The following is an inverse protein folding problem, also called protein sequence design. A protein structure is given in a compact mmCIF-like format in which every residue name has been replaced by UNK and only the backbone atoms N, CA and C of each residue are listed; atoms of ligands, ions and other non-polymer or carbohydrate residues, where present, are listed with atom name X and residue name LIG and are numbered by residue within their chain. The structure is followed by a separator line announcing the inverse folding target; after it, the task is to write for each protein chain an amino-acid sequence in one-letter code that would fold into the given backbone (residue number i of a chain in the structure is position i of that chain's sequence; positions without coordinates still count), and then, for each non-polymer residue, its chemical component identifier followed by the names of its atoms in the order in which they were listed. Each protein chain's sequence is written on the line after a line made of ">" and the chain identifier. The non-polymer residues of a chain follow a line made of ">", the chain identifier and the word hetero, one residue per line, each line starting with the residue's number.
data_IF_431971338817
#
_entry.id   IF_431971338817
#
_cell.length_a   1.000
_cell.length_b   1.000
_cell.length_c   1.000
_cell.angle_alpha   90.00
_cell.angle_beta   90.00
_cell.angle_gamma   90.00
#
_symmetry.space_group_name_H-M   'P 1'
#
loop_
_entity.id
_entity.type
_entity.pdbx_description
1 polymer ?
#
# COMPACT_ATOMS: atom_id res chain seq x y z
N UNK A 1 47.35 14.58 38.45
CA UNK A 1 46.97 13.70 36.88
C UNK A 1 46.61 15.23 35.87
N UNK A 2 48.19 15.15 35.25
CA UNK A 2 48.01 16.22 34.03
C UNK A 2 47.50 15.25 32.81
N UNK A 3 46.59 15.65 32.64
CA UNK A 3 45.52 14.76 31.30
C UNK A 3 46.27 15.88 29.83
N UNK A 4 46.94 15.33 29.13
CA UNK A 4 47.62 16.34 28.27
C UNK A 4 46.93 16.78 27.28
N UNK A 5 46.59 18.13 27.06
CA UNK A 5 46.02 18.97 26.38
C UNK A 5 45.67 18.46 25.08
N UNK A 6 46.78 17.87 24.59
CA UNK A 6 46.81 17.69 22.91
C UNK A 6 46.03 15.94 22.65
N UNK A 7 46.01 15.18 23.85
CA UNK A 7 44.96 13.94 23.71
C UNK A 7 43.53 14.52 23.61
N UNK A 8 42.88 15.25 24.28
CA UNK A 8 41.56 16.07 24.14
C UNK A 8 41.35 16.35 22.51
N UNK A 9 42.01 16.70 22.10
CA UNK A 9 42.32 17.47 20.36
C UNK A 9 42.06 16.47 19.88
N UNK A 10 43.07 15.44 19.73
CA UNK A 10 43.17 13.92 18.67
C UNK A 10 41.84 13.48 19.30
N UNK A 11 41.08 13.45 20.36
CA UNK A 11 39.64 12.71 20.79
C UNK A 11 38.66 13.49 20.17
N UNK A 12 38.73 14.62 20.03
CA UNK A 12 37.79 15.63 19.53
C UNK A 12 37.72 15.73 17.82
N UNK A 13 38.75 15.54 16.90
CA UNK A 13 39.18 15.41 15.92
C UNK A 13 38.96 13.87 15.15
N UNK A 14 39.03 12.59 16.12
CA UNK A 14 38.37 11.47 16.20
C UNK A 14 37.25 11.40 16.31
N UNK A 15 36.02 12.35 17.05
CA UNK A 15 35.21 12.06 17.10
C UNK A 15 34.16 12.61 15.80
N UNK A 16 34.54 13.66 15.61
CA UNK A 16 34.30 14.51 14.18
C UNK A 16 34.21 13.27 13.08
N UNK A 17 35.23 13.26 13.11
CA UNK A 17 35.93 12.37 11.67
C UNK A 17 34.49 10.54 12.21
N UNK A 18 34.91 10.31 13.16
CA UNK A 18 33.51 9.27 13.71
C UNK A 18 32.39 9.84 12.80
N UNK A 19 31.96 11.07 13.55
CA UNK A 19 30.22 11.77 12.88
C UNK A 19 30.05 12.03 11.95
N UNK A 20 31.46 12.62 10.96
CA UNK A 20 31.64 12.59 9.49
C UNK A 20 31.31 11.51 8.74
N UNK A 21 31.94 10.14 9.33
CA UNK A 21 31.81 9.21 8.24
C UNK A 21 30.55 8.13 8.82
N UNK A 22 29.69 8.68 9.68
CA UNK A 22 28.81 7.98 10.48
C UNK A 22 27.08 9.17 10.28
N UNK A 23 27.44 9.89 9.84
CA UNK A 23 26.03 10.75 9.23
C UNK A 23 25.37 9.75 7.63
N UNK A 24 24.34 8.93 7.55
CA UNK A 24 24.48 7.96 7.15
C UNK A 24 23.18 8.15 5.95
N UNK A 25 22.53 9.79 6.06
CA UNK A 25 21.75 10.37 5.08
C UNK A 25 21.74 11.57 4.38
N UNK A 26 21.10 11.75 3.34
CA UNK A 26 21.08 12.65 2.68
C UNK A 26 20.11 13.52 2.58
N UNK A 27 19.64 14.49 3.01
CA UNK A 27 18.37 14.97 2.96
C UNK A 27 18.57 16.51 1.99
N UNK A 28 17.12 16.39 1.22
CA UNK A 28 17.09 17.18 0.40
C UNK A 28 15.50 17.91 0.58
N UNK A 29 15.59 19.07 0.87
CA UNK A 29 14.30 19.67 0.76
C UNK A 29 13.79 19.89 -0.56
N UNK A 30 11.99 19.69 -0.39
CA UNK A 30 11.90 20.36 -1.95
C UNK A 30 10.28 21.46 -1.49
N UNK A 31 10.76 22.10 -2.44
CA UNK A 31 9.53 23.38 -2.38
C UNK A 31 8.64 23.18 -3.48
N UNK A 32 7.52 23.71 -3.10
CA UNK A 32 6.05 23.08 -4.77
C UNK A 32 6.50 24.89 -5.55
N UNK A 33 7.08 24.21 -6.75
CA UNK A 33 7.49 24.63 -7.91
C UNK A 33 8.71 24.67 -7.92
N UNK A 34 9.46 24.77 -6.67
CA UNK A 34 11.21 24.63 -7.11
C UNK A 34 11.80 23.87 -8.03
N UNK A 35 13.02 24.35 -8.63
CA UNK A 35 13.68 23.07 -9.41
C UNK A 35 14.07 21.58 -8.99
N UNK A 36 13.81 21.30 -7.38
CA UNK A 36 14.09 20.20 -6.88
C UNK A 36 12.44 19.50 -7.44
N UNK A 37 11.18 20.48 -6.92
CA UNK A 37 10.38 19.49 -7.49
C UNK A 37 10.25 19.37 -9.21
N UNK A 38 10.24 20.44 -9.66
CA UNK A 38 10.24 20.29 -10.86
C UNK A 38 10.94 18.81 -11.69
N UNK A 39 11.99 18.44 -11.29
CA UNK A 39 13.34 17.18 -11.61
C UNK A 39 13.05 16.36 -10.20
N UNK A 40 12.04 16.04 -9.33
CA UNK A 40 11.95 15.54 -8.54
C UNK A 40 12.67 13.59 -8.79
N UNK A 41 11.98 13.51 -10.05
CA UNK A 41 12.45 11.92 -10.18
C UNK A 41 14.18 11.86 -10.30
N UNK A 42 14.87 13.03 -11.68
CA UNK A 42 16.02 13.12 -11.50
C UNK A 42 16.91 13.11 -9.95
N UNK A 43 16.43 14.16 -9.36
CA UNK A 43 16.73 14.83 -7.76
C UNK A 43 17.22 13.71 -7.15
N UNK A 44 16.02 12.56 -7.13
CA UNK A 44 16.01 11.38 -6.31
C UNK A 44 16.71 10.43 -6.96
N UNK A 45 16.73 9.77 -8.23
CA UNK A 45 17.38 8.94 -8.86
C UNK A 45 19.33 9.60 -8.97
N UNK A 46 19.96 10.96 -9.01
CA UNK A 46 20.97 11.12 -9.01
C UNK A 46 21.36 10.93 -7.52
N UNK A 47 20.62 11.58 -6.19
CA UNK A 47 20.76 11.03 -4.78
C UNK A 47 20.61 10.03 -4.30
N UNK A 48 21.11 8.94 -4.59
CA UNK A 48 20.96 7.43 -3.87
C UNK A 48 22.09 6.75 -3.34
N UNK A 49 23.43 8.10 -3.41
CA UNK A 49 24.87 7.54 -2.90
C UNK A 49 25.20 6.95 -1.93
N UNK A 50 24.15 7.63 -0.62
CA UNK A 50 24.62 7.28 1.14
C UNK A 50 23.27 6.12 1.28
N UNK A 51 23.61 5.69 2.42
CA UNK A 51 22.71 4.41 3.09
C UNK A 51 21.22 4.76 3.02
N UNK A 52 20.86 6.13 2.87
CA UNK A 52 19.57 6.48 3.12
C UNK A 52 19.16 7.75 2.34
N UNK A 53 18.30 8.29 1.68
CA UNK A 53 17.86 9.66 1.09
C UNK A 53 16.50 9.82 2.07
N UNK A 54 16.47 11.27 2.18
CA UNK A 54 15.08 11.79 2.43
C UNK A 54 14.83 12.89 1.83
N UNK A 55 13.37 12.96 1.10
CA UNK A 55 13.31 13.79 0.61
C UNK A 55 12.01 14.53 1.52
N UNK A 56 12.33 15.84 1.79
CA UNK A 56 11.69 16.57 2.80
C UNK A 56 9.93 17.22 1.72
N UNK A 57 9.07 17.47 1.77
CA UNK A 57 8.16 18.42 1.24
C UNK A 57 7.64 19.38 2.43
N UNK A 58 8.45 20.38 2.69
CA UNK A 58 7.58 21.59 3.30
C UNK A 58 6.59 22.16 3.59
N UNK A 59 6.27 22.64 2.50
CA UNK A 59 5.10 23.44 2.14
C UNK A 59 3.57 22.37 2.05
N UNK A 60 2.69 23.04 2.79
CA UNK A 60 1.31 22.32 3.01
C UNK A 60 0.57 22.23 1.75
N UNK A 61 1.03 22.15 0.65
CA UNK A 61 0.52 21.75 -0.82
C UNK A 61 1.27 21.90 -1.53
N UNK A 62 1.48 20.66 -2.61
CA UNK A 62 1.88 20.92 -4.20
C UNK A 62 1.34 20.41 -5.26
N UNK A 63 1.12 21.25 -5.98
CA UNK A 63 0.57 21.12 -7.22
C UNK A 63 0.87 20.04 -8.74
N UNK A 64 0.27 19.41 -8.20
CA UNK A 64 0.46 18.01 -9.54
C UNK A 64 0.30 17.84 -11.18
N UNK A 65 -0.78 18.94 -10.95
CA UNK A 65 -1.24 19.32 -12.06
C UNK A 65 -0.25 20.26 -13.12
N UNK A 66 0.59 21.15 -12.86
CA UNK A 66 1.33 21.76 -13.38
C UNK A 66 2.44 21.07 -14.51
N UNK A 67 1.81 21.00 -16.10
CA UNK A 67 3.00 20.88 -16.88
C UNK A 67 4.03 21.23 -16.75
N UNK A 68 4.56 22.54 -16.37
CA UNK A 68 5.63 22.63 -16.71
C UNK A 68 6.73 21.84 -15.70
N UNK A 69 5.74 21.56 -14.51
CA UNK A 69 6.75 20.75 -13.24
C UNK A 69 6.59 19.24 -12.87
N UNK A 70 5.22 18.73 -13.05
CA UNK A 70 4.82 17.52 -13.05
C UNK A 70 5.56 16.66 -14.49
N UNK A 71 6.04 15.62 -14.64
CA UNK A 71 5.93 14.57 -15.58
C UNK A 71 5.01 13.70 -15.87
N UNK A 72 4.33 13.06 -16.21
CA UNK A 72 2.74 11.96 -16.29
C UNK A 72 3.46 10.77 -15.30
N UNK A 73 4.97 10.11 -14.93
CA UNK A 73 5.47 9.51 -14.52
C UNK A 73 6.53 9.72 -13.82
N UNK A 74 6.56 9.85 -12.43
CA UNK A 74 7.96 10.31 -11.70
C UNK A 74 8.63 8.60 -10.98
N UNK A 75 9.36 8.03 -12.15
CA UNK A 75 10.07 6.80 -11.88
C UNK A 75 11.24 6.92 -11.36
N UNK A 76 11.03 6.14 -10.22
CA UNK A 76 12.08 6.27 -8.76
C UNK A 76 12.94 4.61 -8.92
N UNK A 77 13.83 4.87 -9.12
CA UNK A 77 15.02 3.26 -9.39
C UNK A 77 15.77 3.25 -7.65
N UNK A 78 15.38 2.59 -6.91
CA UNK A 78 15.62 2.49 -6.12
C UNK A 78 16.90 1.34 -5.36
N UNK A 79 17.99 2.39 -5.41
CA UNK A 79 18.81 1.82 -5.34
C UNK A 79 19.63 1.76 -3.58
N UNK A 80 18.97 2.44 -2.43
CA UNK A 80 19.23 2.43 -1.63
C UNK A 80 17.86 2.57 -0.72
N UNK A 81 17.78 3.20 0.49
CA UNK A 81 16.48 3.53 1.30
C UNK A 81 16.35 4.94 0.72
N UNK A 82 14.77 4.90 0.50
CA UNK A 82 14.31 6.28 0.15
C UNK A 82 13.02 6.51 1.34
N UNK A 83 12.91 7.90 1.54
CA UNK A 83 12.35 8.47 2.86
C UNK A 83 11.39 9.93 2.22
N UNK A 84 10.21 9.69 1.82
CA UNK A 84 9.72 10.87 1.28
C UNK A 84 8.72 10.80 2.53
N UNK A 85 9.02 12.24 3.30
CA UNK A 85 8.02 12.96 4.31
C UNK A 85 7.72 14.15 4.14
N UNK A 86 6.24 14.69 4.11
CA UNK A 86 5.54 15.44 4.08
C UNK A 86 5.52 16.48 5.65
N UNK A 87 5.64 17.69 5.57
CA UNK A 87 5.66 18.58 6.96
C UNK A 87 4.72 18.11 8.05
N UNK A 88 4.90 18.68 9.52
CA UNK A 88 4.90 17.81 10.63
C UNK A 88 3.12 18.21 10.66
N UNK A 89 2.59 19.04 9.96
CA UNK A 89 0.86 19.15 9.91
C UNK A 89 0.09 18.31 8.56
N UNK A 90 1.43 17.95 8.08
CA UNK A 90 0.54 17.38 6.75
C UNK A 90 1.16 17.71 5.18
N UNK A 91 1.14 17.50 4.15
CA UNK A 91 1.64 17.42 2.85
C UNK A 91 0.31 17.31 1.90
N UNK A 92 -0.08 18.01 1.26
CA UNK A 92 -1.33 17.38 0.25
C UNK A 92 -0.56 17.76 -1.14
N UNK A 93 -0.41 16.52 -1.55
CA UNK A 93 -0.22 16.34 -3.28
C UNK A 93 -1.53 16.44 -4.13
N UNK A 94 -1.67 17.58 -4.50
CA UNK A 94 -3.02 18.15 -4.94
C UNK A 94 -3.36 17.58 -6.78
N UNK A 95 -3.62 16.24 -7.41
CA UNK A 95 -3.98 16.15 -8.49
C UNK A 95 -4.75 16.96 -9.63
N UNK A 96 -6.06 17.54 -9.31
CA UNK A 96 -6.59 18.16 -9.76
C UNK A 96 -7.56 18.13 -10.68
N UNK A 97 -7.79 16.66 -10.64
CA UNK A 97 -8.31 15.46 -11.50
C UNK A 97 -7.66 15.22 -12.49
N UNK A 98 -6.16 15.35 -12.66
CA UNK A 98 -5.69 14.79 -13.67
C UNK A 98 -4.72 13.61 -13.33
N UNK A 99 -3.65 13.06 -14.24
CA UNK A 99 -2.90 11.72 -14.06
C UNK A 99 -1.58 12.03 -13.93
N UNK A 100 -1.21 13.40 -13.83
CA UNK A 100 0.27 13.88 -14.01
C UNK A 100 0.64 13.28 -12.24
N UNK A 101 2.22 13.16 -12.35
CA UNK A 101 3.08 12.98 -10.93
C UNK A 101 2.87 11.49 -10.58
N UNK A 102 2.18 10.84 -10.57
CA UNK A 102 1.87 9.47 -11.00
C UNK A 102 3.64 8.74 -10.45
N UNK A 103 3.37 8.30 -9.25
CA UNK A 103 5.21 7.86 -8.28
C UNK A 103 4.91 6.19 -8.21
N UNK A 104 6.35 5.72 -9.52
CA UNK A 104 6.97 4.51 -9.99
C UNK A 104 8.35 4.25 -9.25
N UNK A 105 8.05 3.27 -8.28
CA UNK A 105 9.21 2.88 -7.66
C UNK A 105 9.90 1.57 -8.34
N UNK A 106 10.74 1.92 -8.87
CA UNK A 106 11.72 -0.07 -9.19
C UNK A 106 12.57 -0.01 -8.55
N UNK A 107 12.17 -1.19 -7.87
CA UNK A 107 13.28 -2.20 -7.07
C UNK A 107 14.31 -2.89 -8.31
N UNK A 108 15.43 -2.68 -8.25
CA UNK A 108 16.30 -3.57 -9.17
C UNK A 108 17.13 -4.30 -8.42
N UNK A 109 17.63 -5.07 -8.72
CA UNK A 109 18.67 -6.37 -7.70
C UNK A 109 19.72 -5.90 -6.45
N UNK A 110 19.23 -5.85 -5.34
CA UNK A 110 20.14 -5.29 -4.35
C UNK A 110 20.86 -7.19 -3.65
N UNK A 111 21.91 -7.27 -3.72
CA UNK A 111 22.29 -8.14 -3.73
C UNK A 111 22.93 -8.42 -1.67
N UNK A 112 22.76 -7.62 -1.09
CA UNK A 112 23.02 -7.37 0.28
C UNK A 112 22.21 -7.18 0.83
N UNK A 113 21.32 -6.33 0.59
CA UNK A 113 20.19 -4.88 1.62
C UNK A 113 18.96 -4.97 1.10
N UNK A 114 18.19 -5.00 2.21
CA UNK A 114 16.43 -4.66 2.22
C UNK A 114 16.55 -3.09 1.78
N UNK A 115 16.29 -2.75 0.46
CA UNK A 115 16.01 -1.67 -0.01
C UNK A 115 14.75 -0.98 0.26
N UNK A 116 14.43 0.49 1.01
CA UNK A 116 12.80 0.49 1.89
C UNK A 116 12.90 1.73 0.87
N UNK A 117 11.33 1.64 0.56
CA UNK A 117 10.86 3.37 0.36
C UNK A 117 9.32 3.72 1.40
N UNK A 118 9.73 4.71 2.16
CA UNK A 118 8.90 5.07 3.08
C UNK A 118 8.58 6.82 2.37
N UNK A 119 6.76 6.71 2.59
CA UNK A 119 5.92 7.49 2.64
C UNK A 119 5.35 8.20 3.70
N UNK A 120 5.35 9.03 4.06
CA UNK A 120 4.64 9.75 5.56
C UNK A 120 3.93 10.94 5.47
N UNK A 121 3.66 10.91 5.85
CA UNK A 121 2.32 12.46 6.44
C UNK A 121 2.15 12.89 5.01
N UNK A 122 1.71 12.53 3.78
CA UNK A 122 0.76 13.09 3.14
C UNK A 122 -0.26 12.70 2.71
N UNK A 123 -0.94 13.33 2.11
CA UNK A 123 -2.42 13.54 1.17
C UNK A 123 -2.45 13.19 0.22
N UNK A 124 -2.61 12.11 -0.70
CA UNK A 124 -2.61 12.26 -2.19
C UNK A 124 -4.87 12.56 -2.58
N UNK A 125 -4.60 13.83 -3.19
CA UNK A 125 -6.08 14.37 -3.45
C UNK A 125 -6.55 14.56 -5.27
N UNK A 126 -7.81 13.83 -5.36
CA UNK A 126 -8.04 14.29 -6.59
C UNK A 126 -7.57 13.65 -8.01
N UNK A 127 -7.01 12.41 -7.72
CA UNK A 127 -6.36 11.61 -8.77
C UNK A 127 -7.44 11.29 -9.71
N UNK A 128 -7.14 11.46 -11.05
CA UNK A 128 -8.06 10.85 -12.04
C UNK A 128 -6.98 10.95 -13.33
N UNK A 129 -7.30 9.57 -14.28
CA UNK A 129 -6.54 9.22 -15.83
C UNK A 129 -7.69 9.56 -16.33
N UNK A 130 -9.04 9.02 -16.23
CA UNK A 130 -10.07 8.99 -16.98
C UNK A 130 -11.05 8.55 -16.54
N UNK A 131 -12.72 8.99 -17.04
CA UNK A 131 -13.79 8.64 -16.40
C UNK A 131 -14.13 6.95 -16.29
N UNK A 132 -13.35 6.08 -16.90
CA UNK A 132 -13.13 4.62 -16.78
C UNK A 132 -11.67 4.59 -16.59
N UNK A 133 -12.07 3.13 -15.40
CA UNK A 133 -10.84 2.55 -15.18
C UNK A 133 -9.84 1.70 -16.21
N UNK A 134 -8.57 2.33 -15.93
CA UNK A 134 -7.43 1.81 -16.85
C UNK A 134 -6.44 0.88 -16.34
N UNK A 135 -6.68 -0.34 -16.99
CA UNK A 135 -5.78 -1.21 -16.53
C UNK A 135 -4.55 -1.29 -16.35
N UNK A 136 -3.69 -1.71 -15.47
CA UNK A 136 -2.32 -1.48 -15.10
C UNK A 136 -2.18 -0.22 -14.91
N UNK A 137 -2.85 0.90 -14.62
CA UNK A 137 -2.60 1.76 -13.76
C UNK A 137 -2.86 2.26 -12.24
N UNK A 138 -1.64 2.77 -11.68
CA UNK A 138 -2.30 3.14 -10.36
C UNK A 138 -1.51 4.50 -9.99
N UNK A 139 -1.94 5.22 -8.95
CA UNK A 139 -1.54 6.29 -8.35
C UNK A 139 0.36 5.76 -8.55
N UNK A 140 0.36 4.95 -7.09
CA UNK A 140 1.13 4.07 -7.00
C UNK A 140 1.34 3.38 -7.97
N UNK A 141 2.92 2.86 -8.46
CA UNK A 141 3.09 1.64 -8.97
C UNK A 141 4.62 1.25 -8.18
N UNK A 142 4.39 -0.01 -7.59
CA UNK A 142 5.59 -0.56 -7.57
C UNK A 142 5.86 -1.91 -8.36
N UNK A 143 7.11 -2.08 -8.86
CA UNK A 143 7.85 -2.84 -9.72
C UNK A 143 8.91 -3.24 -9.08
N UNK A 144 8.82 -4.39 -8.39
CA UNK A 144 10.21 -5.04 -7.85
C UNK A 144 10.81 -6.21 -9.23
N UNK A 145 11.95 -6.00 -9.45
CA UNK A 145 12.92 -7.47 -9.38
C UNK A 145 13.50 -8.54 -8.90
N UNK A 146 13.70 -8.40 -7.61
CA UNK A 146 13.79 -8.87 -6.35
C UNK A 146 13.05 -8.90 -5.17
N UNK A 147 13.35 -10.12 -4.17
CA UNK A 147 12.62 -10.02 -3.34
C UNK A 147 12.87 -9.32 -1.75
N UNK A 148 13.92 -8.67 -2.02
CA UNK A 148 14.49 -7.93 -1.06
C UNK A 148 14.14 -6.25 -1.50
N UNK A 149 12.89 -6.05 -0.99
CA UNK A 149 12.41 -4.78 -1.07
C UNK A 149 11.21 -4.72 0.49
N UNK A 150 11.01 -3.30 0.63
CA UNK A 150 10.08 -2.99 1.57
C UNK A 150 9.60 -1.54 0.98
N UNK A 151 7.90 -1.22 0.97
CA UNK A 151 7.51 -0.23 0.39
C UNK A 151 6.41 0.15 1.97
N UNK A 152 6.53 1.10 2.43
CA UNK A 152 6.02 1.63 3.94
C UNK A 152 5.05 3.00 3.44
N UNK A 153 3.86 3.03 3.74
CA UNK A 153 2.93 3.89 3.78
C UNK A 153 2.77 4.60 5.36
N UNK A 154 3.12 5.82 6.03
CA UNK A 154 2.50 5.71 7.36
C UNK A 154 2.03 7.52 6.96
N UNK A 155 0.86 6.54 7.89
CA UNK A 155 -0.02 8.14 8.57
C UNK A 155 -0.43 9.09 6.61
N UNK A 156 -1.06 8.33 6.01
CA UNK A 156 -1.24 8.63 4.61
C UNK A 156 -2.33 8.87 4.68
N UNK A 157 -3.30 9.72 3.05
CA UNK A 157 -4.72 10.12 3.08
C UNK A 157 -4.69 9.68 1.65
N UNK A 158 -5.24 8.58 1.33
CA UNK A 158 -5.81 8.62 0.05
C UNK A 158 -7.32 9.31 -0.86
N UNK A 159 -7.62 10.08 -0.91
CA UNK A 159 -8.84 10.69 -1.05
C UNK A 159 -9.36 11.33 -2.20
N UNK A 160 -10.75 10.98 -2.90
CA UNK A 160 -10.92 11.03 -4.23
C UNK A 160 -10.43 10.78 -5.50
N UNK A 161 -9.37 9.67 -5.41
CA UNK A 161 -8.93 8.65 -6.93
C UNK A 161 -9.93 8.20 -7.29
N UNK A 162 -10.27 8.46 -8.79
CA UNK A 162 -10.76 8.10 -9.90
C UNK A 162 -10.73 6.99 -10.56
N UNK A 163 -9.52 6.20 -9.72
CA UNK A 163 -8.41 5.52 -10.53
C UNK A 163 -7.77 4.12 -9.43
N UNK A 164 -7.10 3.22 -9.81
CA UNK A 164 -6.72 2.23 -8.67
C UNK A 164 -5.54 3.29 -8.06
N UNK A 165 -5.38 2.84 -6.63
CA UNK A 165 -4.20 3.66 -5.83
C UNK A 165 -3.24 2.99 -5.86
N UNK A 166 -2.89 1.73 -6.18
CA UNK A 166 -1.52 0.72 -5.71
C UNK A 166 -1.99 -0.22 -7.02
N UNK A 167 -0.76 -0.08 -7.74
CA UNK A 167 -0.17 -1.27 -8.43
C UNK A 167 0.92 -2.04 -8.24
N UNK A 168 1.20 -3.07 -7.82
CA UNK A 168 2.01 -3.86 -7.60
C UNK A 168 2.47 -4.89 -7.96
N UNK A 169 3.60 -5.11 -8.85
CA UNK A 169 4.11 -6.09 -9.44
C UNK A 169 5.46 -6.97 -9.33
N UNK A 170 5.31 -7.92 -8.96
CA UNK A 170 6.44 -8.69 -8.52
C UNK A 170 6.87 -9.36 -9.30
N UNK A 171 8.13 -9.50 -10.05
CA UNK A 171 8.59 -10.11 -11.21
C UNK A 171 9.72 -11.15 -10.51
N UNK A 172 9.74 -11.63 -9.40
CA UNK A 172 10.58 -12.32 -8.84
C UNK A 172 9.78 -12.40 -7.43
N UNK A 173 9.42 -13.59 -7.37
CA UNK A 173 9.22 -14.91 -6.21
C UNK A 173 10.83 -16.08 -5.64
N UNK A 174 11.08 -15.36 -4.79
CA UNK A 174 11.82 -16.46 -4.05
C UNK A 174 11.48 -16.85 -2.56
N UNK A 175 12.05 -17.93 -1.89
CA UNK A 175 11.89 -17.54 -0.76
C UNK A 175 12.23 -16.96 -0.17
N UNK A 176 10.78 -16.70 0.88
CA UNK A 176 11.24 -14.74 1.93
C UNK A 176 12.00 -14.79 2.56
N UNK A 177 12.84 -14.43 2.44
CA UNK A 177 14.14 -13.47 3.21
C UNK A 177 13.81 -12.99 4.87
N UNK A 178 12.57 -12.69 4.85
CA UNK A 178 12.29 -12.06 6.36
C UNK A 178 10.88 -12.29 6.49
N UNK A 179 10.11 -12.65 8.28
CA UNK A 179 8.86 -12.41 8.37
C UNK A 179 8.40 -11.22 8.15
N UNK A 180 8.84 -9.22 8.23
CA UNK A 180 8.08 -8.43 7.79
C UNK A 180 7.51 -8.06 6.30
N UNK A 181 6.81 -7.80 6.32
CA UNK A 181 5.87 -7.43 4.81
C UNK A 181 6.36 -6.33 3.99
N UNK A 182 6.67 -6.71 3.02
CA UNK A 182 6.80 -6.01 1.29
C UNK A 182 6.17 -4.83 1.74
N UNK A 183 5.24 -4.95 1.97
CA UNK A 183 3.93 -3.52 1.62
C UNK A 183 3.26 -3.42 3.20
N UNK A 184 3.58 -2.42 3.66
CA UNK A 184 2.88 -1.76 4.97
C UNK A 184 2.56 -0.43 4.70
N UNK A 185 1.10 -0.68 4.87
CA UNK A 185 -0.09 0.40 5.23
C UNK A 185 0.16 0.63 6.50
N UNK A 186 0.20 1.60 7.86
CA UNK A 186 -0.28 2.14 8.75
C UNK A 186 -0.78 3.58 9.00
N UNK A 187 -1.75 3.88 9.98
CA UNK A 187 -1.94 4.63 10.07
C UNK A 187 -2.93 5.37 8.52
N UNK A 188 -3.26 4.60 8.14
CA UNK A 188 -3.80 5.26 6.38
C UNK A 188 -5.40 5.69 6.47
N UNK A 189 -5.65 6.57 5.84
CA UNK A 189 -7.04 6.71 5.12
C UNK A 189 -7.36 6.62 3.40
N UNK A 190 -8.16 5.85 3.52
CA UNK A 190 -8.85 5.78 2.15
C UNK A 190 -10.23 6.09 2.20
N UNK A 191 -10.42 7.18 1.69
CA UNK A 191 -11.59 7.72 1.62
C UNK A 191 -12.67 7.86 0.36
N UNK A 192 -13.49 7.92 0.07
CA UNK A 192 -13.95 7.84 -1.24
C UNK A 192 -13.44 7.73 -2.77
N UNK A 193 -12.75 6.92 -3.04
CA UNK A 193 -12.18 6.04 -3.65
C UNK A 193 -12.76 5.53 -4.94
N UNK A 194 -12.69 5.76 -5.97
CA UNK A 194 -14.27 4.87 -6.88
C UNK A 194 -13.73 3.84 -7.80
N UNK A 195 -12.40 3.49 -7.30
CA UNK A 195 -11.78 2.42 -8.03
C UNK A 195 -10.55 1.57 -7.23
N UNK A 196 -10.36 0.31 -7.45
CA UNK A 196 -9.73 -0.53 -6.42
C UNK A 196 -8.34 0.13 -5.84
N UNK A 197 -8.33 0.29 -4.25
CA UNK A 197 -7.46 0.30 -3.48
C UNK A 197 -5.82 -0.18 -4.33
N UNK A 198 -5.99 -1.97 -4.35
CA UNK A 198 -4.66 -2.40 -4.58
C UNK A 198 -4.97 -3.40 -5.60
N UNK A 199 -4.22 -4.04 -6.58
CA UNK A 199 -3.90 -5.05 -7.72
C UNK A 199 -2.62 -5.70 -6.70
N UNK A 200 -2.32 -6.92 -6.79
CA UNK A 200 -0.92 -7.21 -6.86
C UNK A 200 -1.15 -8.69 -8.04
N UNK A 201 0.40 -8.54 -8.57
CA UNK A 201 0.59 -9.32 -10.01
C UNK A 201 1.50 -9.77 -9.38
N UNK A 202 1.95 -11.42 -9.04
CA UNK A 202 2.86 -11.73 -8.61
C UNK A 202 2.86 -12.98 -10.27
N UNK A 203 3.96 -12.94 -10.56
CA UNK A 203 4.74 -13.33 -12.17
C UNK A 203 4.91 -14.55 -11.55
N UNK A 204 4.46 -15.81 -12.07
CA UNK A 204 4.64 -17.18 -11.86
C UNK A 204 5.91 -17.31 -12.11
N UNK A 205 6.83 -17.32 -11.11
CA UNK A 205 8.22 -18.35 -11.24
C UNK A 205 7.65 -20.10 -11.45
N UNK A 206 8.35 -20.75 -12.26
CA UNK A 206 8.02 -21.94 -12.89
C UNK A 206 8.22 -23.44 -11.91
N UNK A 207 8.42 -22.90 -10.80
CA UNK A 207 8.97 -23.26 -9.64
C UNK A 207 7.86 -23.66 -8.27
N UNK A 208 7.33 -24.95 -8.10
CA UNK A 208 6.46 -25.19 -6.86
C UNK A 208 6.87 -24.84 -5.83
N UNK A 209 7.21 -23.54 -5.68
CA UNK A 209 7.36 -23.17 -3.90
C UNK A 209 5.98 -23.02 -3.71
N UNK A 210 6.07 -22.25 -2.11
CA UNK A 210 4.88 -21.64 -1.61
C UNK A 210 4.50 -20.43 -1.64
N UNK A 211 3.66 -19.99 -3.06
CA UNK A 211 3.77 -19.22 -3.79
C UNK A 211 3.01 -17.40 -3.06
N UNK A 212 2.20 -18.23 -1.68
CA UNK A 212 1.52 -17.37 -0.70
C UNK A 212 2.51 -16.66 -0.23
N UNK A 213 3.95 -16.79 -0.03
CA UNK A 213 5.25 -15.86 -0.06
C UNK A 213 5.58 -14.97 -0.60
N UNK A 214 5.10 -14.64 -1.50
CA UNK A 214 6.03 -14.19 -2.91
C UNK A 214 5.74 -12.76 -2.53
N UNK A 215 4.92 -12.14 -2.06
CA UNK A 215 3.98 -11.08 -1.97
C UNK A 215 3.37 -11.22 -0.41
N UNK A 216 3.70 -10.57 1.01
CA UNK A 216 3.20 -10.25 2.09
C UNK A 216 3.00 -8.59 2.13
N UNK A 217 1.66 -8.43 1.77
CA UNK A 217 0.98 -7.17 2.24
C UNK A 217 0.73 -7.28 3.77
N UNK A 218 0.75 -5.79 4.75
CA UNK A 218 0.14 -5.78 5.90
C UNK A 218 -0.65 -4.54 5.80
N UNK A 219 -1.80 -4.26 6.39
CA UNK A 219 -2.44 -2.77 6.61
C UNK A 219 -2.87 -3.36 8.26
N UNK A 220 -2.58 -1.99 9.06
CA UNK A 220 -2.21 -1.68 10.33
C UNK A 220 -3.65 -0.51 10.74
N UNK A 221 -4.06 -0.53 11.54
CA UNK A 221 -4.69 0.61 12.18
C UNK A 221 -5.46 1.87 11.27
N UNK A 222 -6.16 1.13 9.93
CA UNK A 222 -6.60 2.12 8.94
C UNK A 222 -7.86 2.19 8.76
N UNK A 223 -8.40 3.16 8.08
CA UNK A 223 -9.94 3.41 7.97
C UNK A 223 -9.65 3.28 6.10
N UNK A 224 -10.43 2.86 5.84
CA UNK A 224 -11.56 2.68 4.56
C UNK A 224 -13.41 3.19 4.71
N UNK A 225 -13.28 3.90 3.68
CA UNK A 225 -14.66 4.96 4.20
C UNK A 225 -15.21 5.12 2.75
N UNK A 226 -16.03 4.60 2.49
CA UNK A 226 -17.04 4.92 0.65
C UNK A 226 -16.07 4.62 -0.38
N UNK A 227 -15.44 3.78 0.26
CA UNK A 227 -14.24 3.35 -1.86
C UNK A 227 -15.26 1.68 -1.99
N UNK A 228 -14.99 1.97 -3.59
CA UNK A 228 -15.15 0.57 -4.52
C UNK A 228 -14.08 -0.05 -4.77
N UNK A 229 -14.30 -1.44 -4.54
CA UNK A 229 -12.92 -2.39 -5.12
C UNK A 229 -11.81 -2.27 -3.88
N UNK A 230 -11.15 -3.08 -3.15
CA UNK A 230 -10.16 -2.78 -2.24
C UNK A 230 -9.14 -3.75 -2.63
N UNK A 231 -9.41 -4.88 -2.84
CA UNK A 231 -8.26 -5.52 -2.88
C UNK A 231 -8.22 -6.48 -3.78
N UNK A 232 -7.57 -6.65 -5.18
CA UNK A 232 -7.32 -7.75 -6.17
C UNK A 232 -5.89 -7.97 -6.02
N UNK A 233 -6.07 -9.40 -5.58
CA UNK A 233 -4.95 -10.29 -4.71
C UNK A 233 -4.46 -11.66 -5.61
N UNK A 234 -3.60 -11.70 -5.96
CA UNK A 234 -3.29 -13.36 -6.24
C UNK A 234 -1.76 -13.38 -5.93
N UNK A 235 -1.69 -14.90 -5.43
CA UNK A 235 -0.44 -15.52 -5.30
C UNK A 235 0.42 -14.41 -3.46
N UNK A 236 -0.53 -14.05 -3.02
CA UNK A 236 0.10 -13.34 -1.88
C UNK A 236 -0.53 -13.73 -0.49
N UNK A 237 -0.04 -13.42 0.35
CA UNK A 237 -0.46 -12.98 1.70
C UNK A 237 -0.50 -11.61 2.47
N UNK A 238 -1.92 -11.33 3.14
CA UNK A 238 -2.28 -10.31 3.18
C UNK A 238 -3.01 -10.68 4.74
N UNK A 239 -2.54 -9.59 5.47
CA UNK A 239 -3.13 -9.37 6.76
C UNK A 239 -4.00 -8.46 7.37
N UNK A 240 -4.79 -7.70 7.72
CA UNK A 240 -5.39 -6.61 7.91
C UNK A 240 -5.87 -6.63 9.31
N UNK A 241 -5.51 -5.72 10.37
CA UNK A 241 -5.24 -5.95 11.58
C UNK A 241 -5.72 -4.53 12.49
N UNK A 242 -6.81 -4.51 13.28
CA UNK A 242 -6.97 -3.33 13.64
C UNK A 242 -7.65 -2.02 12.94
N UNK A 243 -8.33 -2.21 11.55
CA UNK A 243 -8.81 -1.57 10.63
C UNK A 243 -10.61 -1.10 10.74
N UNK A 244 -10.82 -0.22 10.33
CA UNK A 244 -12.38 0.11 10.26
C UNK A 244 -12.90 0.13 8.09
N UNK A 245 -13.74 -0.42 8.20
CA UNK A 245 -14.74 -0.15 6.56
C UNK A 245 -16.05 -0.09 7.11
N UNK A 246 -16.06 0.95 6.06
CA UNK A 246 -17.48 1.13 5.85
C UNK A 246 -18.21 1.98 4.30
N UNK A 247 -19.30 1.49 4.06
CA UNK A 247 -19.60 2.17 2.69
C UNK A 247 -18.78 1.60 1.36
N UNK A 248 -18.11 0.37 1.74
CA UNK A 248 -18.01 -0.33 0.67
C UNK A 248 -18.04 -1.31 -0.65
N UNK A 249 -18.06 -0.78 -2.07
CA UNK A 249 -19.15 -1.07 -2.92
C UNK A 249 -18.12 -1.73 -4.24
N UNK A 250 -18.59 -2.46 -5.00
CA UNK A 250 -18.06 -2.72 -6.03
C UNK A 250 -17.30 -1.99 -6.99
N UNK A 251 -16.20 -1.97 -7.56
CA UNK A 251 -15.31 -1.09 -8.65
C UNK A 251 -15.77 -1.10 -10.22
N UNK A 252 -15.76 -0.95 -11.01
CA UNK A 252 -16.43 -0.48 -12.24
C UNK A 252 -15.54 -2.09 -13.15
N UNK A 253 -14.60 -2.31 -12.48
CA UNK A 253 -13.64 -4.01 -13.59
C UNK A 253 -14.92 -5.23 -13.46
N UNK A 254 -15.79 -5.06 -14.44
CA UNK A 254 -16.33 -6.29 -14.90
C UNK A 254 -15.99 -7.90 -14.32
N UNK A 255 -14.36 -7.93 -14.53
CA UNK A 255 -13.43 -8.82 -14.08
C UNK A 255 -13.56 -9.18 -12.22
N UNK A 256 -13.97 -8.06 -11.74
CA UNK A 256 -13.25 -8.37 -9.92
C UNK A 256 -15.32 -8.70 -9.73
N UNK A 257 -14.92 -9.86 -8.86
CA UNK A 257 -15.97 -10.67 -8.91
C UNK A 257 -16.44 -10.32 -7.11
N UNK A 258 -15.97 -9.51 -6.52
CA UNK A 258 -16.37 -8.49 -5.45
C UNK A 258 -16.29 -7.32 -4.74
N UNK A 259 -16.92 -6.82 -4.27
CA UNK A 259 -16.76 -5.38 -3.07
C UNK A 259 -15.51 -5.35 -2.42
N UNK A 260 -15.09 -6.06 -1.96
CA UNK A 260 -13.82 -5.66 -0.79
C UNK A 260 -12.89 -6.67 -1.33
N UNK A 261 -12.55 -8.94 -1.74
CA UNK A 261 -11.54 -9.15 -1.60
C UNK A 261 -11.83 -10.11 -2.86
N UNK A 262 -10.59 -9.83 -3.84
CA UNK A 262 -11.09 -11.02 -4.69
C UNK A 262 -9.81 -11.57 -5.20
N UNK A 263 -9.55 -12.91 -5.47
CA UNK A 263 -8.75 -13.17 -5.61
C UNK A 263 -8.88 -14.91 -7.17
N UNK A 264 -8.53 -14.75 -7.68
CA UNK A 264 -8.62 -15.96 -9.01
C UNK A 264 -7.83 -16.70 -9.04
N UNK A 265 -6.63 -16.55 -8.41
CA UNK A 265 -5.27 -17.82 -8.59
C UNK A 265 -5.28 -18.49 -7.24
N UNK A 266 -4.65 -19.34 -7.20
CA UNK A 266 -4.49 -20.61 -5.86
C UNK A 266 -3.77 -20.10 -4.71
N UNK A 267 -3.46 -20.17 -3.67
CA UNK A 267 -2.74 -20.18 -2.71
C UNK A 267 -2.20 -18.59 -2.40
N UNK A 268 -3.63 -17.96 -2.13
CA UNK A 268 -3.90 -16.65 -0.98
C UNK A 268 -4.03 -16.81 0.25
N UNK A 269 -3.66 -16.31 1.15
CA UNK A 269 -3.43 -16.16 2.83
C UNK A 269 -4.42 -15.21 2.80
N UNK A 270 -5.34 -14.67 3.96
CA UNK A 270 -5.81 -13.20 4.14
C UNK A 270 -6.36 -13.60 5.59
N UNK A 271 -5.90 -12.87 6.40
CA UNK A 271 -5.87 -12.80 7.55
C UNK A 271 -6.90 -11.36 8.11
N UNK A 272 -7.48 -11.34 8.94
CA UNK A 272 -8.36 -10.45 9.54
C UNK A 272 -8.84 -10.49 10.64
N UNK A 273 -7.70 -9.15 11.36
CA UNK A 273 -7.66 -9.21 12.89
C UNK A 273 -8.42 -8.15 13.28
N UNK A 274 -9.16 -8.17 14.30
CA UNK A 274 -9.52 -6.69 15.31
C UNK A 274 -10.05 -5.57 14.47
N UNK A 275 -10.97 -6.20 13.77
CA UNK A 275 -11.56 -5.61 12.73
C UNK A 275 -12.86 -5.10 12.58
N UNK A 276 -13.67 -3.99 12.01
CA UNK A 276 -15.07 -3.55 11.75
C UNK A 276 -15.36 -3.12 10.74
N UNK A 277 -16.20 -4.34 10.41
CA UNK A 277 -16.85 -3.92 8.83
C UNK A 277 -18.42 -3.06 9.72
N UNK A 278 -18.70 -2.43 8.95
CA UNK A 278 -20.03 -1.67 9.41
C UNK A 278 -20.55 -0.71 7.95
N UNK A 279 -21.93 -0.90 7.89
CA UNK A 279 -22.68 0.02 6.89
C UNK A 279 -22.21 -0.05 5.56
N UNK A 280 -21.68 -1.43 5.32
CA UNK A 280 -22.23 -2.21 3.99
C UNK A 280 -22.94 -2.64 3.14
N UNK A 281 -23.33 -2.36 2.01
CA UNK A 281 -24.10 -2.42 1.23
C UNK A 281 -24.32 -2.32 -0.15
N UNK A 282 -23.37 -3.57 -0.46
CA UNK A 282 -23.07 -3.94 -1.98
C UNK A 282 -24.24 -4.24 -2.82
N UNK A 283 -24.89 -3.27 -3.58
CA UNK A 283 -25.97 -3.46 -4.47
C UNK A 283 -26.10 -4.46 -5.98
N UNK A 284 -24.64 -4.60 -6.11
CA UNK A 284 -24.57 -5.66 -6.45
C UNK A 284 -24.19 -6.92 -6.76
N UNK A 285 -24.85 -7.51 -7.58
CA UNK A 285 -24.68 -9.08 -7.69
C UNK A 285 -23.79 -9.95 -7.13
N UNK A 286 -22.50 -8.99 -6.32
CA UNK A 286 -20.95 -9.64 -6.15
C UNK A 286 -21.43 -9.37 -4.45
N UNK A 287 -20.72 -10.47 -4.12
CA UNK A 287 -20.05 -11.02 -2.91
C UNK A 287 -19.32 -9.89 -1.97
N UNK A 288 -18.96 -9.44 -0.78
CA UNK A 288 -17.95 -8.72 -0.08
C UNK A 288 -16.31 -9.55 -0.87
N UNK A 289 -16.53 -10.61 -0.21
CA UNK A 289 -15.02 -11.33 -0.80
C UNK A 289 -15.72 -12.83 -1.80
N UNK A 290 -14.67 -12.72 -2.85
CA UNK A 290 -15.04 -13.78 -3.80
C UNK A 290 -13.51 -15.09 -4.11
N UNK A 291 -13.12 -15.52 -3.96
CA UNK A 291 -11.56 -16.41 -3.80
C UNK A 291 -12.07 -17.70 -3.95
N UNK A 292 -11.03 -18.36 -5.35
CA UNK A 292 -10.66 -19.68 -5.49
C UNK A 292 -9.34 -20.06 -4.20
N UNK A 293 -9.61 -21.12 -3.92
CA UNK A 293 -9.18 -21.52 -3.11
C UNK A 293 -8.10 -21.06 -1.56
N UNK A 294 -8.87 -20.01 -1.00
CA UNK A 294 -8.07 -19.02 0.05
C UNK A 294 -8.19 -19.39 1.01
N UNK A 295 -6.71 -19.47 1.81
CA UNK A 295 -7.08 -19.71 3.23
C UNK A 295 -7.06 -18.30 4.42
N UNK A 296 -8.31 -18.81 4.49
CA UNK A 296 -9.15 -17.09 5.38
C UNK A 296 -8.76 -17.48 6.39
N UNK A 297 -8.51 -16.46 7.34
CA UNK A 297 -8.46 -16.29 8.84
C UNK A 297 -9.33 -15.29 9.37
N UNK A 298 -10.29 -15.05 10.18
CA UNK A 298 -10.97 -14.30 10.90
C UNK A 298 -11.03 -14.01 12.02
N UNK A 299 -10.59 -13.01 12.87
CA UNK A 299 -10.59 -13.18 14.41
C UNK A 299 -10.64 -11.60 14.99
N UNK A 300 -11.49 -11.70 16.01
CA UNK A 300 -12.04 -10.91 16.92
C UNK A 300 -12.63 -9.78 15.85
N UNK A 301 -13.42 -10.00 14.67
CA UNK A 301 -13.83 -9.02 13.84
C UNK A 301 -15.29 -8.88 13.91
N UNK A 302 -15.86 -7.29 13.82
CA UNK A 302 -17.44 -7.32 13.75
C UNK A 302 -17.85 -7.11 12.45
N UNK A 303 -18.61 -7.66 11.55
CA UNK A 303 -19.61 -7.21 10.56
C UNK A 303 -20.99 -6.94 11.02
N UNK A 304 -20.96 -5.13 10.82
CA UNK A 304 -22.61 -4.74 11.28
C UNK A 304 -23.15 -3.94 10.63
N UNK A 305 -24.37 -4.68 10.30
CA UNK A 305 -25.22 -4.17 9.53
C UNK A 305 -24.72 -4.34 7.84
N UNK A 306 -24.10 -5.77 7.43
CA UNK A 306 -23.00 -5.81 5.82
C UNK A 306 -24.08 -6.73 5.55
N UNK A 307 -24.40 -6.09 4.18
CA UNK A 307 -25.27 -6.27 2.90
C UNK A 307 -24.70 -6.69 1.72
N UNK A 308 -25.53 -7.84 0.64
CA UNK A 308 -24.88 -7.66 -0.47
C UNK A 308 -26.25 -8.48 -1.32
N UNK A 309 -26.39 -7.65 -2.53
CA UNK A 309 -27.67 -8.18 -3.17
C UNK A 309 -27.34 -9.79 -4.11
N UNK A 310 -26.17 -10.47 -3.46
CA UNK A 310 -25.73 -11.48 -4.24
C UNK A 310 -26.57 -12.36 -2.96
N UNK A 311 -27.12 -11.93 -2.23
CA UNK A 311 -27.39 -13.22 -0.86
C UNK A 311 -26.49 -13.25 -0.31
N UNK A 312 -25.35 -13.78 -0.29
CA UNK A 312 -24.06 -13.84 0.83
C UNK A 312 -22.80 -12.84 0.45
N UNK A 313 -22.08 -13.17 1.59
CA UNK A 313 -20.90 -11.80 1.48
C UNK A 313 -19.89 -12.42 1.50
N UNK A 314 -19.88 -14.02 1.40
CA UNK A 314 -18.47 -14.97 1.29
C UNK A 314 -18.85 -16.11 0.29
N UNK A 315 -18.21 -15.88 -0.89
CA UNK A 315 -17.81 -16.58 -1.73
C UNK A 315 -16.53 -17.13 -2.57
N UNK A 316 -16.52 -18.98 -1.44
CA UNK A 316 -15.18 -19.23 -1.46
C UNK A 316 -15.07 -20.63 -2.05
N UNK A 317 -14.41 -20.46 -3.23
CA UNK A 317 -14.38 -21.85 -4.22
C UNK A 317 -13.45 -22.83 -4.29
N UNK A 318 -13.45 -23.93 -3.79
CA UNK A 318 -12.84 -25.20 -3.50
C UNK A 318 -11.32 -25.14 -2.53
N UNK A 319 -12.00 -24.65 -1.10
CA UNK A 319 -10.67 -24.50 0.40
C UNK A 319 -10.44 -25.82 0.35
N UNK A 320 -9.19 -26.02 0.16
CA UNK A 320 -8.56 -27.17 0.73
C UNK A 320 -8.56 -27.12 2.29
N UNK A 321 -8.31 -25.72 2.76
CA UNK A 321 -8.15 -25.37 3.89
C UNK A 321 -9.39 -24.98 4.60
N UNK A 322 -9.55 -25.41 5.84
CA UNK A 322 -10.57 -24.58 6.63
C UNK A 322 -10.90 -23.35 6.86
N UNK A 323 -11.85 -23.06 6.23
CA UNK A 323 -12.69 -21.30 6.96
C UNK A 323 -12.15 -20.81 8.52
N UNK A 324 -11.11 -20.56 8.66
CA UNK A 324 -11.23 -20.07 10.36
C UNK A 324 -11.71 -18.70 10.69
N UNK A 325 -12.84 -19.11 11.51
CA UNK A 325 -13.35 -17.63 12.22
C UNK A 325 -13.72 -18.29 13.67
N UNK A 326 -12.95 -17.16 14.28
CA UNK A 326 -12.91 -17.06 15.88
C UNK A 326 -13.38 -15.85 16.20
N UNK A 327 -14.13 -15.56 17.32
CA UNK A 327 -14.48 -14.43 18.42
C UNK A 327 -15.11 -13.52 17.14
N UNK A 328 -15.57 -13.98 16.19
CA UNK A 328 -16.44 -13.13 15.08
C UNK A 328 -17.95 -12.99 15.27
N UNK A 329 -18.14 -11.46 15.15
CA UNK A 329 -19.67 -11.35 15.27
C UNK A 329 -20.18 -10.92 14.28
N UNK A 330 -21.64 -10.86 13.65
CA UNK A 330 -21.97 -10.46 13.03
C UNK A 330 -23.56 -10.31 13.25
N UNK A 331 -23.30 -8.38 12.90
CA UNK A 331 -24.94 -8.06 13.56
C UNK A 331 -25.33 -7.28 12.65
N UNK A 332 -27.38 -7.70 12.42
CA UNK A 332 -27.81 -7.07 11.69
C UNK A 332 -28.96 -6.16 12.34
N UNK A 333 -29.19 -4.88 12.31
CA UNK A 333 -30.50 -3.62 12.75
C UNK A 333 -31.32 -4.36 11.69
N UNK A 334 -31.66 -5.06 10.89
CA UNK A 334 -32.56 -5.72 10.10
C UNK A 334 -33.07 -6.76 9.79
N UNK A 335 -34.44 -7.31 10.67
CA UNK A 335 -34.69 -8.30 10.72
C UNK A 335 -35.36 -8.91 9.11
N UNK A 336 -34.93 -9.19 8.80
CA UNK A 336 -35.50 -9.99 7.05
C UNK A 336 -34.36 -11.02 6.60
N UNK A 337 -35.61 -12.05 7.18
CA UNK A 337 -35.44 -13.16 7.05
C UNK A 337 -35.28 -14.24 5.57
N UNK A 338 -35.01 -12.97 4.75
CA UNK A 338 -34.45 -13.39 3.06
C UNK A 338 -33.14 -12.75 3.25
N UNK A 339 -32.31 -12.41 3.97
CA UNK A 339 -30.60 -11.11 3.64
C UNK A 339 -29.89 -11.90 4.30
N UNK A 340 -29.85 -12.98 5.73
CA UNK A 340 -28.75 -13.24 6.14
C UNK A 340 -28.07 -14.40 5.88
N UNK A 341 -27.70 -15.20 5.09
CA UNK A 341 -27.27 -16.56 5.20
C UNK A 341 -25.83 -16.07 4.74
N UNK A 342 -24.64 -16.07 5.82
CA UNK A 342 -23.27 -16.23 5.58
C UNK A 342 -23.32 -17.68 5.13
N UNK A 343 -23.54 -18.13 3.71
CA UNK A 343 -23.19 -19.22 3.43
C UNK A 343 -21.72 -19.35 2.52
N UNK A 344 -20.74 -19.90 3.16
CA UNK A 344 -19.55 -20.34 2.69
C UNK A 344 -20.14 -21.63 1.88
N UNK A 345 -20.19 -21.38 0.54
CA UNK A 345 -20.36 -22.47 -0.63
C UNK A 345 -19.43 -22.91 -1.24
#
# INVERSE_FOLDING_TARGET
>A
MLFNKNMDKIFYILCIIYIVFHINAKEIVVRNKDENFKNLQKVVNNNQNDKELIVRFIDPEYDMYDEEYMQFDCEFTILTNVTFIGNTNGTVFNYKGDKRGRMKFIFINSTNYRNKVIVKNIAFKDYEQSNYLVEGVGLHRIVTHTDNFQCIFENCIFDNAKQALFFIRNDLCSKPLSEESYVLFNNCIFNNNYERVIKSEVQNTNEMFDLQKCLYININNSQFINNRGLFFINNSYVTINNCTFSGIEKDSDFSMKSAFYHADLSSNYFIIRNSLFKNIYIKTSYPLIDANELRLTIENTTFQDCFSDYSYLFDLRTTKEPVVLKNTTFISKYDNSNFNKIIFI
#
